data_IF_951966555216
#
_entry.id   IF_951966555216
#
_cell.length_a   1.000
_cell.length_b   1.000
_cell.length_c   1.000
_cell.angle_alpha   90.00
_cell.angle_beta   90.00
_cell.angle_gamma   90.00
#
_symmetry.space_group_name_H-M   'P 1'
#
loop_
_entity.id
_entity.type
_entity.pdbx_description
1 polymer ?
#
# COMPACT_ATOMS: atom_id res chain seq x y z
N UNK A 1 47.27 36.04 2.33
CA UNK A 1 46.58 35.01 1.88
C UNK A 1 46.46 33.90 3.18
N UNK A 2 47.66 33.69 3.57
CA UNK A 2 47.73 32.50 4.35
C UNK A 2 47.31 32.17 5.62
N UNK A 3 46.99 33.99 6.25
CA UNK A 3 45.92 34.14 7.23
C UNK A 3 44.49 34.00 7.18
N UNK A 4 43.87 34.25 6.31
CA UNK A 4 42.29 34.39 5.58
C UNK A 4 42.38 32.79 5.69
N UNK A 5 43.18 31.74 4.92
CA UNK A 5 42.77 30.50 4.81
C UNK A 5 42.67 29.94 6.02
N UNK A 6 43.60 30.06 7.02
CA UNK A 6 43.55 29.39 8.44
C UNK A 6 42.02 29.65 9.10
N UNK A 7 41.83 30.83 8.74
CA UNK A 7 40.30 31.70 9.93
C UNK A 7 39.00 30.69 9.09
N UNK A 8 39.25 30.64 7.70
CA UNK A 8 38.07 29.94 6.99
C UNK A 8 38.11 28.55 7.81
N UNK A 9 39.05 27.90 8.00
CA UNK A 9 39.35 26.21 7.78
C UNK A 9 38.80 26.02 9.65
N UNK A 10 39.01 27.17 10.46
CA UNK A 10 38.88 26.85 11.74
C UNK A 10 37.52 27.53 12.03
N UNK A 11 36.79 28.31 11.33
CA UNK A 11 35.47 28.25 11.42
C UNK A 11 34.25 27.36 10.86
N UNK A 12 34.55 26.44 9.79
CA UNK A 12 34.16 25.12 8.75
C UNK A 12 34.60 24.20 10.21
N UNK A 13 35.67 24.01 10.54
CA UNK A 13 36.01 22.95 11.78
C UNK A 13 35.02 22.89 13.16
N UNK A 14 34.40 24.39 13.63
CA UNK A 14 34.04 24.70 14.45
C UNK A 14 32.22 24.15 14.17
N UNK A 15 31.65 24.20 13.37
CA UNK A 15 30.49 24.48 12.71
C UNK A 15 30.53 22.31 12.57
N UNK A 16 30.91 21.77 11.77
CA UNK A 16 30.87 20.90 12.09
C UNK A 16 30.75 19.99 13.44
N UNK A 17 31.72 20.66 14.29
CA UNK A 17 31.88 19.68 15.67
C UNK A 17 30.37 20.33 16.28
N UNK A 18 29.99 21.92 16.35
CA UNK A 18 28.25 21.94 16.56
C UNK A 18 27.23 20.71 16.11
N UNK A 19 27.24 20.77 14.85
CA UNK A 19 26.53 19.84 14.04
C UNK A 19 26.67 18.48 14.79
N UNK A 20 27.75 17.41 14.61
CA UNK A 20 27.78 16.04 15.38
C UNK A 20 27.24 16.47 16.64
N UNK A 21 27.44 17.65 17.86
CA UNK A 21 27.43 17.76 19.40
C UNK A 21 26.14 17.99 18.93
N UNK A 22 24.78 18.52 18.36
CA UNK A 22 23.26 18.76 18.60
C UNK A 22 22.59 17.35 18.17
N UNK A 23 23.36 16.32 16.72
CA UNK A 23 23.13 15.68 16.32
C UNK A 23 22.97 14.02 17.06
N UNK A 24 24.41 14.44 17.93
CA UNK A 24 24.48 13.26 18.79
C UNK A 24 23.28 13.58 20.34
N UNK A 25 23.28 14.83 20.40
CA UNK A 25 21.77 15.14 21.76
C UNK A 25 20.91 14.59 21.50
N UNK A 26 20.05 15.00 20.11
CA UNK A 26 18.90 14.49 19.43
C UNK A 26 18.84 12.96 19.61
N UNK A 27 19.85 12.26 19.23
CA UNK A 27 20.12 11.01 18.90
C UNK A 27 19.58 10.13 20.14
N UNK A 28 20.18 10.93 21.49
CA UNK A 28 20.07 10.26 22.83
C UNK A 28 18.83 10.50 23.51
N UNK A 29 18.36 11.76 22.76
CA UNK A 29 16.82 11.85 23.60
C UNK A 29 15.70 10.81 22.71
N UNK A 30 15.55 10.62 21.33
CA UNK A 30 15.23 10.04 20.66
C UNK A 30 15.17 8.48 21.05
N UNK A 31 16.10 8.06 21.13
CA UNK A 31 16.65 6.63 22.06
C UNK A 31 16.56 6.57 23.59
N UNK A 32 16.10 7.52 24.24
CA UNK A 32 15.24 7.28 25.44
C UNK A 32 14.21 7.63 25.91
N UNK A 33 13.22 7.75 23.97
CA UNK A 33 11.91 7.59 24.19
C UNK A 33 11.68 9.36 24.41
N UNK A 34 12.18 10.20 24.49
CA UNK A 34 11.83 11.56 24.52
C UNK A 34 12.05 12.41 23.07
N UNK A 35 11.32 11.63 22.19
CA UNK A 35 10.72 12.13 20.48
C UNK A 35 10.79 13.23 20.80
N UNK A 36 9.76 14.48 21.56
CA UNK A 36 9.30 15.23 21.28
C UNK A 36 10.71 16.75 21.87
N UNK A 37 11.48 16.18 22.92
CA UNK A 37 12.69 16.39 22.97
C UNK A 37 14.21 16.42 21.81
N UNK A 38 13.65 15.61 21.10
CA UNK A 38 14.84 15.20 19.84
C UNK A 38 14.53 15.92 18.77
N UNK A 39 12.70 16.26 18.59
CA UNK A 39 12.65 17.09 17.59
C UNK A 39 12.63 18.64 17.91
N UNK A 40 12.74 19.14 19.21
CA UNK A 40 13.12 20.25 19.25
C UNK A 40 14.63 20.69 19.52
N UNK A 41 15.44 19.60 19.43
CA UNK A 41 16.76 19.82 19.39
C UNK A 41 17.29 19.60 17.70
N UNK A 42 16.26 18.97 16.96
CA UNK A 42 16.84 19.63 15.83
C UNK A 42 16.30 20.72 15.18
N UNK A 43 15.05 20.83 15.35
CA UNK A 43 14.53 22.07 15.36
C UNK A 43 15.63 23.50 15.37
N UNK A 44 15.62 23.26 16.70
CA UNK A 44 16.56 24.54 17.24
C UNK A 44 18.05 24.57 16.42
N UNK A 45 18.34 23.78 15.74
CA UNK A 45 19.66 23.52 15.48
C UNK A 45 19.52 23.40 13.33
N UNK A 46 18.79 23.38 13.09
CA UNK A 46 18.14 23.06 11.44
C UNK A 46 19.25 23.99 10.81
N UNK A 47 19.32 25.30 11.02
CA UNK A 47 20.13 26.20 10.48
C UNK A 47 21.75 25.54 9.97
N UNK A 48 21.91 24.85 11.10
CA UNK A 48 23.09 24.25 11.10
C UNK A 48 23.54 23.14 10.66
N UNK A 49 22.39 22.73 9.84
CA UNK A 49 22.51 21.28 9.22
C UNK A 49 22.19 21.92 7.35
N UNK A 50 21.96 22.96 7.08
CA UNK A 50 21.69 23.77 5.59
C UNK A 50 22.74 22.97 5.08
N UNK A 51 23.87 23.47 5.05
CA UNK A 51 25.23 23.02 4.85
C UNK A 51 25.77 22.07 5.14
N UNK A 52 25.26 21.41 6.24
CA UNK A 52 26.12 19.83 6.29
C UNK A 52 26.92 19.16 5.43
N UNK A 53 27.90 18.82 6.10
CA UNK A 53 28.91 18.29 4.72
C UNK A 53 28.25 16.46 4.43
N UNK A 54 28.21 15.79 3.54
CA UNK A 54 27.38 14.25 3.15
C UNK A 54 27.71 13.27 4.05
N UNK A 55 28.80 13.59 5.17
CA UNK A 55 28.94 12.55 6.50
C UNK A 55 28.07 12.74 7.41
N UNK A 56 27.59 14.16 7.37
CA UNK A 56 26.42 14.37 8.66
C UNK A 56 25.03 14.46 8.21
N UNK A 57 24.86 15.16 7.04
CA UNK A 57 23.06 15.50 6.12
C UNK A 57 22.34 14.26 6.68
N UNK A 58 23.03 13.10 5.82
CA UNK A 58 22.21 11.91 5.80
C UNK A 58 21.63 11.09 7.30
N UNK A 59 22.86 11.41 8.51
CA UNK A 59 21.96 10.79 9.99
C UNK A 59 21.18 11.93 10.48
N UNK A 60 21.28 12.88 10.09
CA UNK A 60 20.55 13.72 10.47
C UNK A 60 18.96 13.94 10.09
N UNK A 61 19.06 13.52 8.42
CA UNK A 61 17.72 13.41 7.59
C UNK A 61 17.05 12.03 8.41
N UNK A 62 17.83 11.08 8.53
CA UNK A 62 17.17 9.77 8.79
C UNK A 62 16.63 9.86 10.36
N UNK A 63 17.31 10.70 11.03
CA UNK A 63 16.48 10.74 12.58
C UNK A 63 15.31 11.79 12.47
N UNK A 64 15.53 12.75 11.53
CA UNK A 64 13.93 13.73 11.31
C UNK A 64 13.12 12.53 10.54
N UNK A 65 13.56 11.59 9.76
CA UNK A 65 12.43 10.61 9.32
C UNK A 65 11.86 9.69 10.32
N UNK A 66 12.65 9.74 11.32
CA UNK A 66 12.31 8.24 12.18
C UNK A 66 11.26 9.41 13.70
N UNK A 67 11.72 10.72 13.99
CA UNK A 67 10.91 11.22 14.64
C UNK A 67 9.17 11.55 13.84
N UNK A 68 9.50 11.85 12.29
CA UNK A 68 8.11 12.02 11.73
C UNK A 68 7.17 10.67 12.19
N UNK A 69 8.18 9.37 11.41
CA UNK A 69 7.53 8.20 11.59
C UNK A 69 6.73 8.11 12.47
N UNK A 70 7.43 8.52 14.26
CA UNK A 70 6.67 8.26 15.77
C UNK A 70 5.62 8.85 15.72
N UNK A 71 5.81 10.13 15.00
CA UNK A 71 4.45 11.25 14.97
C UNK A 71 3.35 11.30 14.20
N UNK A 72 3.64 10.07 13.72
CA UNK A 72 2.54 9.70 12.24
C UNK A 72 2.32 10.44 11.29
N UNK A 73 3.63 11.19 11.00
CA UNK A 73 3.82 11.79 9.67
C UNK A 73 4.37 11.08 8.82
N UNK A 74 3.81 10.13 8.30
CA UNK A 74 3.95 8.94 7.46
C UNK A 74 4.67 9.93 5.99
N UNK A 75 3.86 10.57 5.48
CA UNK A 75 4.45 11.12 4.36
C UNK A 75 5.62 12.05 4.81
N UNK A 76 5.83 12.86 6.01
CA UNK A 76 7.34 13.48 5.42
C UNK A 76 8.19 12.28 5.50
N UNK A 77 8.31 11.36 7.06
CA UNK A 77 9.26 10.12 6.97
C UNK A 77 9.42 8.83 5.66
N UNK A 78 8.42 9.27 4.63
CA UNK A 78 8.20 8.55 3.20
C UNK A 78 9.55 9.44 2.57
N UNK A 79 9.39 10.65 2.69
CA UNK A 79 10.00 11.62 1.73
C UNK A 79 11.33 11.70 1.90
N UNK A 80 11.81 11.72 3.29
CA UNK A 80 13.18 11.61 4.06
C UNK A 80 13.56 10.24 3.70
N UNK A 81 12.92 9.35 3.77
CA UNK A 81 13.47 7.72 3.77
C UNK A 81 14.14 7.38 2.28
N UNK A 82 13.01 7.67 1.19
CA UNK A 82 13.32 7.51 -0.20
C UNK A 82 14.41 8.81 -0.79
N UNK A 83 14.39 10.03 -0.10
CA UNK A 83 15.37 10.38 -0.60
C UNK A 83 16.96 10.05 -0.03
N UNK A 84 16.88 9.07 1.10
CA UNK A 84 18.24 8.41 1.16
C UNK A 84 18.56 7.31 1.31
N UNK A 85 17.55 6.79 0.48
CA UNK A 85 17.57 5.31 -0.60
C UNK A 85 19.30 5.32 -1.40
N UNK A 86 19.92 4.20 -1.62
CA UNK A 86 21.30 4.15 -1.83
C UNK A 86 22.47 5.18 -1.62
N UNK A 87 21.95 6.15 -0.40
CA UNK A 87 23.40 6.44 0.30
C UNK A 87 24.51 5.45 1.14
N UNK A 88 25.17 5.13 0.41
CA UNK A 88 26.22 3.27 0.84
C UNK A 88 26.33 3.53 2.87
N UNK A 89 26.32 4.71 3.37
CA UNK A 89 27.02 5.11 4.81
C UNK A 89 25.92 4.59 5.53
N UNK A 90 25.02 4.39 4.94
CA UNK A 90 23.27 4.90 6.55
C UNK A 90 22.31 3.10 5.30
N UNK A 91 22.77 2.90 4.08
CA UNK A 91 22.04 2.01 3.20
C UNK A 91 20.97 0.85 3.96
N UNK A 92 21.87 0.25 4.72
CA UNK A 92 21.00 -1.40 5.74
C UNK A 92 19.96 -0.10 6.55
N UNK A 93 20.26 0.64 7.54
CA UNK A 93 19.90 1.09 7.99
C UNK A 93 17.96 1.67 7.61
N UNK A 94 18.34 2.39 6.24
CA UNK A 94 17.33 3.24 5.54
C UNK A 94 16.73 2.31 5.07
N UNK A 95 17.08 0.85 4.73
CA UNK A 95 16.25 -0.17 3.86
C UNK A 95 15.19 -0.90 5.40
N UNK A 96 16.24 -0.66 6.65
CA UNK A 96 15.19 -1.99 6.91
C UNK A 96 14.30 -0.73 8.12
N UNK A 97 14.04 0.91 8.23
CA UNK A 97 13.31 1.57 8.50
C UNK A 97 12.15 1.92 7.83
N UNK A 98 12.36 1.65 6.28
CA UNK A 98 11.58 1.70 5.19
C UNK A 98 10.80 0.75 5.45
N UNK A 99 11.22 -0.89 5.55
CA UNK A 99 10.28 -2.21 6.19
C UNK A 99 9.18 -1.49 7.25
N UNK A 100 10.09 -0.66 8.30
CA UNK A 100 9.07 -0.48 9.64
C UNK A 100 8.32 0.43 9.22
N UNK A 101 8.42 1.28 8.41
CA UNK A 101 7.90 2.54 7.70
C UNK A 101 6.03 2.02 6.83
N UNK A 102 6.17 1.19 6.13
CA UNK A 102 5.33 0.11 5.44
C UNK A 102 4.53 -0.28 6.67
N UNK A 103 4.56 -1.09 7.83
CA UNK A 103 4.25 -1.73 8.65
C UNK A 103 3.50 -0.39 9.58
N UNK A 104 3.73 0.06 9.83
CA UNK A 104 3.37 1.28 10.71
C UNK A 104 2.25 2.10 9.83
N UNK A 105 2.50 2.17 8.48
CA UNK A 105 1.37 2.88 7.38
C UNK A 105 0.04 1.71 7.40
N UNK A 106 0.92 1.05 6.88
CA UNK A 106 -0.81 -0.28 6.89
C UNK A 106 -1.28 -0.60 8.10
N UNK A 107 -0.85 -0.71 9.53
CA UNK A 107 -0.93 -1.28 10.72
C UNK A 107 -2.35 0.54 11.06
N UNK A 108 -2.24 1.80 10.77
CA UNK A 108 -2.50 3.00 10.77
C UNK A 108 -3.85 2.80 9.73
N UNK A 109 -3.56 2.37 8.66
CA UNK A 109 -4.71 2.49 7.46
C UNK A 109 -5.70 1.68 8.24
N UNK A 110 -4.91 0.34 8.48
CA UNK A 110 -6.54 -0.63 9.09
C UNK A 110 -7.12 0.11 10.04
N UNK A 111 -6.53 0.79 10.68
CA UNK A 111 -7.06 1.50 12.11
C UNK A 111 -8.24 2.20 11.89
N UNK A 112 -7.85 3.08 10.57
CA UNK A 112 -8.66 4.43 10.18
C UNK A 112 -10.06 3.24 9.32
N UNK A 113 -9.61 2.30 8.98
CA UNK A 113 -10.77 2.10 7.93
C UNK A 113 -11.69 1.09 8.98
N UNK A 114 -11.43 0.73 10.36
CA UNK A 114 -12.20 0.24 10.89
C UNK A 114 -13.04 1.03 11.55
N UNK A 115 -12.42 2.25 12.01
CA UNK A 115 -12.75 3.61 12.37
C UNK A 115 -14.14 4.35 11.39
N UNK A 116 -14.10 3.67 10.04
CA UNK A 116 -14.54 4.78 8.96
C UNK A 116 -13.82 5.96 8.40
N UNK A 117 -12.71 6.26 9.06
CA UNK A 117 -12.13 6.97 7.96
C UNK A 117 -11.29 6.33 7.13
N UNK A 118 -12.07 6.50 5.72
CA UNK A 118 -11.98 5.49 4.79
C UNK A 118 -10.91 6.33 3.98
N UNK A 119 -11.11 7.95 3.92
CA UNK A 119 -10.16 8.54 2.76
C UNK A 119 -8.83 8.36 3.98
N UNK A 120 -8.59 8.93 5.55
CA UNK A 120 -7.40 8.47 5.55
C UNK A 120 -7.05 6.89 5.53
N UNK A 121 -7.41 5.90 5.24
CA UNK A 121 -7.05 4.56 5.21
C UNK A 121 -6.46 4.29 3.46
N UNK A 122 -6.90 5.32 2.67
CA UNK A 122 -7.21 4.94 1.27
C UNK A 122 -5.44 5.94 0.84
N UNK A 123 -5.39 6.84 1.64
CA UNK A 123 -4.59 7.81 1.44
C UNK A 123 -2.96 7.17 2.04
N UNK A 124 -3.48 6.36 3.53
CA UNK A 124 -2.18 5.36 3.74
C UNK A 124 -1.97 4.58 3.08
N UNK A 125 -2.76 3.81 2.45
CA UNK A 125 -2.72 2.67 1.63
C UNK A 125 -2.04 2.61 0.16
N UNK A 126 -2.29 3.79 -0.11
CA UNK A 126 -1.65 4.34 -1.24
C UNK A 126 0.03 4.81 -1.19
N UNK A 127 0.46 5.44 0.21
CA UNK A 127 1.57 5.81 0.31
C UNK A 127 2.00 4.36 0.52
N UNK A 128 2.06 3.47 0.98
CA UNK A 128 2.54 2.11 1.72
C UNK A 128 2.62 1.22 0.03
N UNK A 129 2.07 1.39 -0.51
CA UNK A 129 2.09 1.02 -2.08
C UNK A 129 3.47 1.84 -3.06
N UNK A 130 3.28 2.84 -2.47
CA UNK A 130 4.68 4.01 -3.07
C UNK A 130 5.82 3.18 -2.52
N UNK A 131 6.36 2.66 -1.70
CA UNK A 131 6.99 2.48 -1.11
C UNK A 131 8.19 0.91 -1.82
N UNK A 132 7.50 0.29 -2.49
CA UNK A 132 7.58 -0.59 -3.53
C UNK A 132 6.36 -1.17 -4.16
N UNK A 133 6.09 -0.02 -6.00
CA UNK A 133 4.88 -0.79 -6.52
C UNK A 133 4.96 -1.73 -6.45
N UNK A 134 6.25 -2.29 -7.01
CA UNK A 134 5.95 -3.64 -7.56
C UNK A 134 5.51 -4.86 -6.73
N UNK A 135 5.94 -5.13 -5.37
CA UNK A 135 5.82 -5.82 -4.58
C UNK A 135 4.16 -5.61 -3.73
N UNK A 136 3.76 -4.42 -3.76
CA UNK A 136 2.69 -4.23 -2.98
C UNK A 136 1.76 -3.49 -3.80
N UNK A 137 0.99 -4.01 -4.52
CA UNK A 137 0.41 -3.75 -5.65
C UNK A 137 -0.87 -4.29 -4.56
N UNK A 138 -1.15 -4.87 -3.63
CA UNK A 138 -2.46 -5.25 -2.70
C UNK A 138 -2.85 -4.00 -2.18
N UNK A 139 -1.87 -3.40 -1.54
CA UNK A 139 -2.28 -2.02 -0.98
C UNK A 139 -2.84 -1.03 -2.01
N UNK A 140 -2.49 -0.98 -3.18
CA UNK A 140 -2.99 -0.01 -4.07
C UNK A 140 -4.43 -0.67 -3.95
N UNK A 141 -4.89 -1.94 -4.90
CA UNK A 141 -5.74 -2.29 -4.53
C UNK A 141 -7.08 -2.36 -3.33
N UNK A 142 -6.68 -2.19 -2.26
CA UNK A 142 -7.35 -1.99 -0.66
C UNK A 142 -7.62 -0.16 -0.72
N UNK A 143 -6.43 0.53 -1.04
CA UNK A 143 -6.93 1.77 -1.30
C UNK A 143 -7.56 2.30 -1.88
N UNK A 144 -7.63 1.71 -3.06
CA UNK A 144 -8.99 2.21 -4.59
C UNK A 144 -10.16 1.60 -3.56
N UNK A 145 -10.27 0.75 -3.13
CA UNK A 145 -11.80 0.13 -2.45
C UNK A 145 -11.73 1.38 -1.05
N UNK A 146 -10.74 1.25 -0.44
CA UNK A 146 -11.69 2.17 0.95
C UNK A 146 -11.53 4.10 0.24
N UNK A 147 -10.92 4.33 -1.39
CA UNK A 147 -11.36 5.51 -1.66
C UNK A 147 -13.18 5.59 -2.14
N UNK A 148 -13.25 4.65 -2.61
CA UNK A 148 -15.15 4.21 -3.06
C UNK A 148 -15.54 4.61 -1.72
N UNK A 149 -15.36 3.79 -0.76
CA UNK A 149 -16.27 3.79 0.81
C UNK A 149 -16.33 5.77 0.94
N UNK A 150 -15.03 6.08 0.89
CA UNK A 150 -14.68 7.72 1.17
C UNK A 150 -15.78 8.50 -0.33
N UNK A 151 -15.95 7.96 -0.93
CA UNK A 151 -16.92 8.73 -2.19
C UNK A 151 -16.21 9.41 -3.28
N UNK A 152 -14.28 9.19 -2.64
CA UNK A 152 -13.51 9.72 -3.47
C UNK A 152 -13.21 8.81 -5.14
N UNK A 153 -14.08 9.05 -5.71
CA UNK A 153 -14.81 8.08 -7.26
C UNK A 153 -13.57 8.32 -8.34
N UNK A 154 -13.23 9.64 -8.42
CA UNK A 154 -11.85 9.93 -9.54
C UNK A 154 -11.04 9.28 -8.99
N UNK A 155 -10.43 9.62 -7.45
CA UNK A 155 -9.15 9.04 -6.91
C UNK A 155 -9.17 7.23 -6.94
N UNK A 156 -10.77 6.80 -6.96
CA UNK A 156 -10.05 5.04 -6.76
C UNK A 156 -10.56 4.93 -8.11
N UNK A 157 -10.70 5.66 -9.22
CA UNK A 157 -10.69 5.12 -10.83
C UNK A 157 -9.45 5.50 -11.29
N UNK A 158 -8.47 6.19 -10.60
CA UNK A 158 -7.11 6.24 -11.04
C UNK A 158 -6.38 5.24 -10.20
N UNK A 159 -6.53 4.70 -9.06
CA UNK A 159 -6.28 3.59 -8.66
C UNK A 159 -6.63 2.46 -9.50
N UNK A 160 -7.97 1.64 -9.81
CA UNK A 160 -8.33 0.24 -10.38
C UNK A 160 -7.96 1.28 -11.57
N UNK A 161 -7.38 1.70 -12.14
CA UNK A 161 -7.14 1.66 -13.89
C UNK A 161 -5.69 1.46 -14.17
N UNK A 162 -5.09 2.02 -12.57
CA UNK A 162 -3.69 1.17 -12.62
C UNK A 162 -3.71 0.11 -12.29
N UNK A 163 -4.46 -0.51 -11.44
CA UNK A 163 -4.28 -1.75 -11.10
C UNK A 163 -4.81 -2.78 -12.56
N UNK A 164 -5.84 -2.06 -13.52
CA UNK A 164 -5.84 -2.72 -14.41
C UNK A 164 -4.54 -2.60 -15.85
N UNK A 165 -4.31 -1.49 -15.45
CA UNK A 165 -3.27 -1.61 -16.43
C UNK A 165 -1.97 -2.21 -16.46
N UNK A 166 -1.34 -2.25 -15.09
CA UNK A 166 -0.29 -3.46 -14.82
C UNK A 166 -0.92 -4.65 -14.42
N UNK A 167 -2.47 -5.28 -15.58
CA UNK A 167 -2.74 -6.44 -15.15
C UNK A 167 -3.00 -7.25 -13.31
N UNK A 168 -2.95 -6.43 -12.67
CA UNK A 168 -2.71 -7.15 -11.53
C UNK A 168 -4.17 -7.87 -10.94
N UNK A 169 -3.58 -9.06 -10.57
CA UNK A 169 -4.89 -10.36 -10.13
C UNK A 169 -5.08 -10.53 -8.91
N UNK A 170 -4.19 -10.15 -7.72
CA UNK A 170 -4.00 -9.99 -6.34
C UNK A 170 -4.49 -11.83 -6.28
N UNK A 171 -4.02 -12.92 -6.79
CA UNK A 171 -3.72 -14.24 -6.91
C UNK A 171 -3.11 -15.09 -5.93
N UNK A 172 -2.98 -16.04 -4.41
CA UNK A 172 -2.67 -16.02 -3.81
C UNK A 172 -2.70 -17.37 -3.51
N UNK A 173 -1.31 -17.54 -3.59
CA UNK A 173 -1.51 -19.44 -3.46
C UNK A 173 -1.55 -19.67 -1.87
N UNK A 174 -2.11 -20.63 -1.13
CA UNK A 174 -2.44 -21.01 0.28
C UNK A 174 -1.84 -22.25 -0.26
N UNK A 175 -1.08 -22.50 1.39
CA UNK A 175 -1.03 -24.14 1.49
C UNK A 175 -1.13 -24.33 2.47
N UNK A 176 -1.61 -26.35 2.11
CA UNK A 176 -2.03 -26.58 3.36
C UNK A 176 -1.51 -27.63 4.04
N UNK A 177 -1.74 -28.37 4.96
CA UNK A 177 -1.16 -30.13 5.09
C UNK A 177 -2.15 -30.44 6.41
N UNK A 178 -2.03 -31.93 6.38
CA UNK A 178 -2.90 -32.44 7.60
C UNK A 178 -1.88 -33.02 8.47
N UNK A 179 -2.29 -32.26 9.83
CA UNK A 179 -1.18 -33.05 11.04
C UNK A 179 -1.65 -34.53 11.09
N UNK A 180 -0.71 -35.63 11.27
CA UNK A 180 -0.23 -37.01 11.68
C UNK A 180 -1.19 -36.94 13.07
N UNK A 181 -0.89 -36.41 13.81
CA UNK A 181 -1.63 -37.00 15.21
C UNK A 181 -2.91 -36.22 15.94
N UNK A 182 -3.20 -35.25 14.83
CA UNK A 182 -4.71 -34.67 14.94
C UNK A 182 -5.52 -35.15 14.07
N UNK A 183 -5.21 -35.14 12.89
CA UNK A 183 -5.80 -35.45 11.79
C UNK A 183 -6.78 -34.12 11.01
N UNK A 184 -6.08 -32.62 11.60
CA UNK A 184 -6.61 -31.64 11.23
C UNK A 184 -5.73 -30.66 9.96
N UNK A 185 -6.71 -30.89 9.08
CA UNK A 185 -5.91 -29.83 8.05
C UNK A 185 -5.89 -28.07 8.10
N UNK A 186 -4.52 -27.64 8.36
CA UNK A 186 -4.19 -26.57 9.07
C UNK A 186 -3.60 -25.56 7.48
N UNK A 187 -3.52 -24.47 7.71
CA UNK A 187 -3.34 -23.44 6.38
C UNK A 187 -1.75 -23.09 6.97
N UNK A 188 -0.61 -23.27 6.24
CA UNK A 188 1.06 -23.10 6.21
C UNK A 188 1.25 -21.69 5.11
N UNK A 189 1.88 -21.27 6.02
CA UNK A 189 3.14 -20.61 5.03
C UNK A 189 4.19 -20.97 3.89
N UNK A 190 4.33 -20.55 2.90
CA UNK A 190 5.36 -21.36 2.14
C UNK A 190 6.48 -21.96 2.69
N UNK A 191 7.25 -21.12 3.64
CA UNK A 191 8.57 -21.88 3.98
C UNK A 191 8.17 -22.84 5.30
N UNK A 192 6.90 -22.99 5.79
CA UNK A 192 6.93 -24.23 6.62
C UNK A 192 6.13 -25.35 5.51
N UNK A 193 5.53 -24.91 4.94
CA UNK A 193 5.28 -26.24 4.02
C UNK A 193 6.60 -26.57 3.44
N UNK A 194 7.06 -26.05 2.79
CA UNK A 194 8.43 -26.37 1.95
C UNK A 194 9.13 -27.33 3.29
N UNK A 195 9.25 -26.88 4.47
CA UNK A 195 9.83 -27.37 5.68
C UNK A 195 9.14 -28.97 6.09
N UNK A 196 7.90 -28.68 5.98
CA UNK A 196 6.98 -29.97 6.64
C UNK A 196 6.96 -31.16 6.31
N UNK A 197 6.39 -30.46 4.25
CA UNK A 197 6.74 -31.30 3.84
C UNK A 197 7.97 -32.98 3.18
N UNK A 198 8.94 -32.45 4.25
CA UNK A 198 10.39 -33.43 4.37
C UNK A 198 10.17 -34.09 5.86
N UNK A 199 9.09 -33.75 6.49
CA UNK A 199 8.72 -34.01 8.13
C UNK A 199 7.67 -35.44 8.07
N UNK A 200 7.44 -36.22 8.66
CA UNK A 200 6.73 -37.57 9.02
C UNK A 200 5.37 -36.95 9.80
N UNK A 201 5.39 -35.55 10.80
CA UNK A 201 4.69 -35.15 10.89
C UNK A 201 3.08 -35.03 10.11
N UNK A 202 3.50 -34.67 8.82
CA UNK A 202 2.32 -34.05 8.37
C UNK A 202 2.11 -34.77 6.69
N UNK A 203 0.79 -35.05 6.52
CA UNK A 203 0.73 -35.50 5.21
C UNK A 203 -0.36 -35.09 4.44
N UNK A 204 -0.55 -35.49 3.38
CA UNK A 204 -1.81 -34.53 2.25
C UNK A 204 -1.62 -33.29 2.00
N UNK A 205 -0.60 -33.08 1.18
CA UNK A 205 -0.07 -31.59 1.16
C UNK A 205 -0.91 -30.98 0.12
N UNK A 206 -1.43 -29.80 -0.24
CA UNK A 206 -2.08 -29.05 -1.18
C UNK A 206 -1.93 -27.99 -1.92
N UNK A 207 -2.03 -27.43 -2.29
CA UNK A 207 -1.77 -25.88 -3.09
C UNK A 207 -3.16 -26.09 -3.30
N UNK A 208 -3.67 -24.39 -3.12
CA UNK A 208 -5.13 -23.97 -4.03
C UNK A 208 -4.59 -22.65 -4.34
N UNK A 209 -5.38 -21.96 -5.12
CA UNK A 209 -5.17 -20.43 -5.55
C UNK A 209 -6.47 -19.53 -4.99
N UNK A 210 -6.19 -18.71 -4.80
CA UNK A 210 -7.60 -17.66 -4.43
C UNK A 210 -8.04 -17.36 -5.79
N UNK A 211 -9.08 -17.05 -5.78
CA UNK A 211 -9.40 -16.27 -7.29
C UNK A 211 -9.00 -14.86 -7.34
N UNK A 212 -9.29 -14.75 -8.63
CA UNK A 212 -8.85 -13.27 -8.95
C UNK A 212 -9.85 -12.03 -8.87
N UNK A 213 -9.13 -11.20 -8.64
CA UNK A 213 -9.61 -9.64 -8.41
C UNK A 213 -9.84 -8.69 -9.60
N UNK A 214 -9.64 -9.22 -10.52
CA UNK A 214 -9.70 -8.60 -12.19
C UNK A 214 -10.77 -8.65 -12.03
N UNK A 215 -11.77 -9.47 -11.80
CA UNK A 215 -12.99 -8.79 -12.27
C UNK A 215 -13.67 -7.88 -11.57
N UNK A 216 -13.41 -8.07 -10.56
CA UNK A 216 -14.51 -6.69 -9.41
C UNK A 216 -13.36 -5.63 -9.87
N UNK A 217 -12.47 -5.34 -9.87
CA UNK A 217 -11.62 -4.56 -10.17
C UNK A 217 -12.66 -3.57 -11.85
N UNK A 218 -12.49 -4.43 -12.59
CA UNK A 218 -13.38 -4.22 -13.55
C UNK A 218 -14.82 -3.53 -13.24
N UNK A 219 -15.59 -4.11 -12.20
CA UNK A 219 -17.18 -4.12 -12.03
C UNK A 219 -16.72 -2.85 -11.39
N UNK A 220 -16.00 -2.56 -10.71
CA UNK A 220 -15.89 -1.32 -9.63
C UNK A 220 -15.51 0.30 -10.30
N UNK A 221 -14.80 -0.17 -11.59
CA UNK A 221 -14.18 0.87 -12.20
C UNK A 221 -15.67 1.25 -12.86
N UNK A 222 -16.54 0.24 -13.51
CA UNK A 222 -17.37 0.48 -14.27
C UNK A 222 -18.87 1.15 -13.37
N UNK A 223 -18.96 0.11 -12.12
CA UNK A 223 -20.03 0.88 -11.12
C UNK A 223 -19.59 2.34 -10.50
N UNK A 224 -18.13 2.63 -10.55
CA UNK A 224 -17.77 4.43 -10.35
C UNK A 224 -18.07 5.30 -11.93
N UNK A 225 -17.84 4.81 -12.88
CA UNK A 225 -18.28 5.69 -14.15
C UNK A 225 -20.01 5.55 -14.09
N UNK A 226 -21.00 5.15 -13.81
CA UNK A 226 -22.51 4.90 -13.77
C UNK A 226 -22.54 6.15 -12.43
N UNK A 227 -22.17 5.86 -11.28
CA UNK A 227 -22.08 6.78 -10.29
C UNK A 227 -21.69 8.12 -10.38
N UNK A 228 -20.74 8.27 -11.55
CA UNK A 228 -20.29 9.52 -11.65
C UNK A 228 -21.43 10.55 -12.83
N UNK A 229 -22.25 9.10 -13.31
CA UNK A 229 -23.01 9.51 -14.90
C UNK A 229 -22.48 9.55 -15.96
N UNK A 230 -21.46 8.51 -15.87
CA UNK A 230 -20.50 8.74 -17.42
C UNK A 230 -20.99 6.71 -17.67
N UNK A 231 -22.20 7.25 -17.80
CA UNK A 231 -22.67 5.55 -18.24
C UNK A 231 -22.16 5.19 -19.69
N UNK A 232 -21.68 6.05 -20.60
CA UNK A 232 -21.05 5.50 -22.01
C UNK A 232 -19.52 4.76 -21.07
N UNK A 233 -18.82 5.09 -20.49
CA UNK A 233 -17.68 4.75 -19.95
C UNK A 233 -17.68 3.60 -19.06
N UNK A 234 -18.76 3.71 -18.27
CA UNK A 234 -19.52 2.11 -17.62
C UNK A 234 -19.98 1.22 -18.39
N UNK A 235 -20.23 1.68 -19.15
CA UNK A 235 -21.19 0.22 -20.36
C UNK A 235 -19.46 -0.01 -21.07
N UNK A 236 -18.71 0.43 -21.67
CA UNK A 236 -17.60 0.10 -22.31
C UNK A 236 -16.51 -0.82 -21.10
N UNK A 237 -16.35 0.04 -20.30
CA UNK A 237 -15.89 -1.21 -18.70
C UNK A 237 -16.39 -2.31 -18.51
N UNK A 238 -17.14 -2.73 -18.83
CA UNK A 238 -18.30 -4.03 -19.23
C UNK A 238 -18.36 -4.64 -20.22
N UNK A 239 -17.90 -4.17 -21.15
CA UNK A 239 -18.34 -4.96 -22.55
C UNK A 239 -16.80 -5.21 -22.35
N UNK A 240 -15.22 -4.27 -21.77
CA UNK A 240 -14.07 -5.12 -22.33
C UNK A 240 -13.67 -6.24 -21.06
N UNK A 241 -14.22 -6.02 -20.10
CA UNK A 241 -14.24 -7.14 -19.09
C UNK A 241 -15.26 -8.80 -19.76
N UNK A 242 -15.80 -8.49 -20.06
CA UNK A 242 -16.78 -9.57 -20.89
C UNK A 242 -16.18 -10.07 -21.74
N UNK A 243 -15.22 -9.60 -22.40
CA UNK A 243 -14.34 -9.88 -23.48
C UNK A 243 -13.41 -11.10 -23.00
N UNK A 244 -12.97 -10.95 -21.92
CA UNK A 244 -12.06 -11.75 -21.28
C UNK A 244 -13.07 -12.89 -20.49
N UNK A 245 -14.06 -12.32 -19.70
CA UNK A 245 -14.54 -13.44 -19.18
C UNK A 245 -16.09 -13.15 -19.14
N UNK A 246 -16.70 -13.97 -20.23
CA UNK A 246 -18.15 -13.45 -21.13
C UNK A 246 -18.82 -14.22 -19.89
N UNK A 247 -18.58 -15.62 -19.25
CA UNK A 247 -19.49 -16.12 -18.62
C UNK A 247 -19.42 -15.79 -17.10
N UNK A 248 -18.91 -14.78 -16.51
CA UNK A 248 -18.47 -13.94 -15.32
C UNK A 248 -20.11 -13.43 -14.85
N UNK A 249 -20.65 -13.96 -14.15
CA UNK A 249 -22.32 -14.17 -13.48
C UNK A 249 -22.16 -12.42 -12.96
N UNK A 250 -21.35 -12.02 -12.16
CA UNK A 250 -20.87 -10.71 -11.38
C UNK A 250 -20.70 -9.27 -12.44
N UNK A 251 -19.69 -9.56 -13.89
CA UNK A 251 -20.06 -9.01 -14.77
C UNK A 251 -21.74 -8.48 -15.33
N UNK A 252 -22.08 -9.71 -15.90
CA UNK A 252 -23.59 -9.93 -16.16
C UNK A 252 -24.14 -9.49 -15.62
N UNK A 253 -24.57 -9.13 -14.29
CA UNK A 253 -25.22 -8.55 -13.05
C UNK A 253 -24.85 -7.02 -13.61
N UNK A 254 -23.90 -6.99 -13.30
CA UNK A 254 -23.03 -4.95 -13.73
C UNK A 254 -23.69 -4.53 -14.79
N UNK A 255 -23.47 -5.50 -15.91
CA UNK A 255 -24.23 -4.91 -17.40
C UNK A 255 -25.90 -4.54 -16.94
N UNK A 256 -26.77 -5.42 -16.76
CA UNK A 256 -27.74 -5.65 -16.55
C UNK A 256 -28.43 -4.68 -15.87
N UNK A 257 -27.44 -3.92 -14.16
CA UNK A 257 -27.58 -2.66 -13.67
C UNK A 257 -27.41 -1.98 -14.15
N UNK A 258 -26.27 -1.20 -14.98
CA UNK A 258 -26.10 -0.68 -15.99
C UNK A 258 -27.52 -0.10 -16.93
N UNK A 259 -27.74 -1.28 -17.39
CA UNK A 259 -28.87 -0.77 -18.59
C UNK A 259 -30.12 -1.11 -17.77
N UNK A 260 -30.43 -0.88 -16.29
CA UNK A 260 -31.40 -0.62 -15.79
C UNK A 260 -31.54 1.04 -15.70
N UNK A 261 -30.35 1.67 -15.38
CA UNK A 261 -30.39 2.77 -14.68
C UNK A 261 -29.98 3.92 -15.88
N UNK A 262 -29.29 3.23 -17.57
CA UNK A 262 -30.22 3.71 -18.83
C UNK A 262 -31.59 3.86 -19.08
N UNK A 263 -32.18 3.02 -18.41
CA UNK A 263 -33.52 2.77 -18.94
C UNK A 263 -33.79 1.70 -20.09
N UNK A 264 -32.92 1.11 -20.67
CA UNK A 264 -32.31 -0.02 -21.65
C UNK A 264 -33.19 -1.30 -20.95
N UNK A 265 -34.54 -1.06 -20.90
CA UNK A 265 -35.64 -2.29 -20.24
C UNK A 265 -34.91 -3.68 -21.04
N UNK A 266 -34.95 -3.55 -22.44
CA UNK A 266 -34.65 -4.37 -23.23
C UNK A 266 -33.70 -5.63 -22.82
N UNK A 267 -32.84 -4.79 -23.39
CA UNK A 267 -31.23 -5.06 -22.70
C UNK A 267 -31.34 -5.73 -21.53
N UNK A 268 -31.64 -5.13 -20.43
CA UNK A 268 -31.82 -5.34 -19.25
C UNK A 268 -32.04 -6.38 -18.80
N UNK A 269 -33.11 -7.00 -19.59
CA UNK A 269 -33.85 -8.39 -19.45
C UNK A 269 -33.17 -9.64 -20.19
N UNK A 270 -32.69 -9.06 -21.26
CA UNK A 270 -31.64 -9.74 -21.49
C UNK A 270 -30.51 -10.27 -21.07
N UNK A 271 -29.75 -9.29 -20.65
CA UNK A 271 -28.85 -9.86 -19.69
C UNK A 271 -29.43 -10.51 -18.07
N UNK A 272 -30.34 -10.39 -17.77
CA UNK A 272 -31.08 -10.90 -16.44
C UNK A 272 -31.10 -12.34 -16.96
N UNK A 273 -31.59 -12.63 -17.70
CA UNK A 273 -31.92 -13.98 -18.73
C UNK A 273 -30.75 -15.00 -18.78
N UNK A 274 -29.83 -14.01 -19.50
CA UNK A 274 -28.62 -14.83 -19.00
C UNK A 274 -27.93 -15.80 -18.06
N UNK A 275 -27.76 -14.63 -16.65
CA UNK A 275 -27.79 -14.54 -15.70
C UNK A 275 -28.54 -15.63 -14.67
N UNK A 276 -29.76 -15.81 -15.04
CA UNK A 276 -30.51 -16.86 -14.42
C UNK A 276 -30.13 -18.28 -15.26
N UNK A 277 -29.77 -18.27 -16.90
CA UNK A 277 -29.65 -19.85 -17.51
C UNK A 277 -28.26 -19.53 -17.02
N UNK A 278 -27.31 -19.43 -16.98
CA UNK A 278 -25.80 -19.77 -15.69
C UNK A 278 -26.14 -20.34 -14.31
N UNK A 279 -26.96 -19.47 -13.83
CA UNK A 279 -26.98 -20.13 -12.23
C UNK A 279 -28.81 -20.30 -12.07
N UNK A 280 -29.63 -21.03 -12.41
CA UNK A 280 -30.87 -21.46 -12.34
C UNK A 280 -31.60 -21.24 -10.97
N UNK A 281 -30.84 -21.80 -10.12
CA UNK A 281 -31.10 -22.10 -8.89
C UNK A 281 -30.98 -21.08 -7.53
N UNK A 282 -30.00 -19.85 -8.21
CA UNK A 282 -29.58 -18.48 -7.28
C UNK A 282 -31.90 -17.87 -7.20
N UNK A 283 -32.05 -18.19 -6.29
CA UNK A 283 -33.25 -17.22 -6.20
C UNK A 283 -33.08 -15.79 -6.59
N UNK A 284 -31.92 -14.82 -5.73
CA UNK A 284 -31.47 -13.92 -6.06
C UNK A 284 -31.81 -13.03 -7.77
N UNK A 285 -31.73 -13.75 -8.73
CA UNK A 285 -31.95 -13.41 -9.51
C UNK A 285 -33.31 -13.28 -10.18
N UNK A 286 -34.69 -13.46 -9.37
CA UNK A 286 -35.37 -13.71 -9.94
C UNK A 286 -36.13 -12.15 -8.91
#
# INVERSE_FOLDING_TARGET
MKRIAIFTFLLFFNISLSQKKELRKAQKLYDAGDVSGASKVLENSESLFENADQKVKPNYEFLKGKIAQNNKDFQSAYDLFISLKGIASIKDEVEQQIRLLSADIVDSAINDNESGDFKSSSEKLYLAYLIDPNTNQDYLYFAASSAVNAELFQVSLDYYNKLRDINYTGVVTKYFATEVDSGNEIELNKSQYDLYEKSKNYFNFREEKTESKFPEIVKNIALIHAQMGDNDKAMTAVQEARLSNPEDLNLILTEANIYIELGEKVKFQESMSEAIAQDPKNANLY
#
